data_IF_397510154722
#
_entry.id   IF_397510154722
#
_cell.length_a   1.000
_cell.length_b   1.000
_cell.length_c   1.000
_cell.angle_alpha   90.00
_cell.angle_beta   90.00
_cell.angle_gamma   90.00
#
_symmetry.space_group_name_H-M   'P 1'
#
loop_
_entity.id
_entity.type
_entity.pdbx_description
1 polymer ?
#
# COMPACT_ATOMS: atom_id res chain seq x y z
N UNK A 1 9.98 55.40 -63.48
CA UNK A 1 9.03 55.01 -64.53
C UNK A 1 8.06 54.03 -64.01
N UNK A 2 7.08 54.20 -63.90
CA UNK A 2 5.60 54.21 -63.36
C UNK A 2 4.43 53.13 -64.28
N UNK A 3 4.34 52.19 -64.01
CA UNK A 3 3.02 51.62 -64.16
C UNK A 3 2.91 50.59 -63.28
N UNK A 4 1.39 50.87 -62.70
CA UNK A 4 0.53 49.38 -61.87
C UNK A 4 -0.06 48.77 -62.88
N UNK A 5 -0.52 47.44 -63.07
CA UNK A 5 -1.74 46.76 -63.35
C UNK A 5 -2.00 46.20 -62.28
N UNK A 6 -3.89 45.71 -62.41
CA UNK A 6 -4.13 44.76 -61.41
C UNK A 6 -4.65 43.81 -61.96
N UNK A 7 -5.44 42.80 -61.40
CA UNK A 7 -6.43 41.94 -61.30
C UNK A 7 -6.39 40.66 -60.72
N UNK A 8 -6.96 40.39 -59.95
CA UNK A 8 -8.10 39.67 -59.05
C UNK A 8 -8.31 38.10 -59.45
N UNK A 9 -8.64 37.43 -58.24
CA UNK A 9 -9.02 36.48 -58.30
C UNK A 9 -8.93 34.94 -58.94
N UNK A 10 -8.71 33.99 -57.86
CA UNK A 10 -9.72 32.90 -57.87
C UNK A 10 -9.34 31.74 -56.43
N UNK A 11 -10.12 32.01 -55.97
CA UNK A 11 -10.44 31.06 -54.79
C UNK A 11 -10.20 29.38 -54.58
N UNK A 12 -9.29 28.87 -54.03
CA UNK A 12 -9.38 27.32 -53.30
C UNK A 12 -8.40 26.55 -52.32
N UNK A 13 -9.30 27.13 -51.00
CA UNK A 13 -9.21 26.67 -50.23
C UNK A 13 -10.20 25.33 -49.89
N UNK A 14 -10.38 24.36 -49.35
CA UNK A 14 -10.02 23.88 -48.20
C UNK A 14 -9.33 22.46 -48.29
N UNK A 15 -8.42 21.77 -47.84
CA UNK A 15 -8.08 21.30 -46.33
C UNK A 15 -6.60 20.48 -46.14
N UNK A 16 -6.46 21.31 -45.13
CA UNK A 16 -5.00 20.28 -44.60
C UNK A 16 -5.84 20.06 -43.13
N UNK A 17 -5.48 18.47 -43.22
CA UNK A 17 -5.99 17.94 -41.73
C UNK A 17 -5.81 18.16 -40.52
N UNK A 18 -6.35 18.44 -39.59
CA UNK A 18 -6.22 18.86 -38.30
C UNK A 18 -6.25 17.23 -37.79
N UNK A 19 -4.90 16.76 -37.44
CA UNK A 19 -4.22 15.72 -36.60
C UNK A 19 -4.95 16.29 -35.57
N UNK A 20 -5.72 16.12 -34.71
CA UNK A 20 -5.65 15.59 -33.46
C UNK A 20 -5.35 14.77 -32.90
N UNK A 21 -3.82 14.43 -32.01
CA UNK A 21 -3.35 14.32 -31.14
C UNK A 21 -3.99 13.94 -30.47
N UNK A 22 -4.85 13.15 -30.69
CA UNK A 22 -5.17 12.03 -28.90
C UNK A 22 -4.57 11.43 -28.31
N UNK A 23 -3.76 12.30 -27.58
CA UNK A 23 -2.78 11.84 -26.48
C UNK A 23 -3.30 11.41 -25.48
N UNK A 24 -4.15 10.47 -25.90
CA UNK A 24 -4.32 9.54 -24.45
C UNK A 24 -3.54 9.42 -23.81
N UNK A 25 -3.60 10.33 -22.17
CA UNK A 25 -2.66 9.62 -21.56
C UNK A 25 -2.90 8.00 -20.78
N UNK A 26 -1.92 7.17 -21.72
CA UNK A 26 -1.75 5.53 -20.85
C UNK A 26 -1.41 5.78 -19.53
N UNK A 27 -2.53 5.62 -18.87
CA UNK A 27 -2.55 5.34 -17.61
C UNK A 27 -2.21 4.39 -17.45
N UNK A 28 -0.62 4.86 -16.81
CA UNK A 28 0.28 3.77 -16.14
C UNK A 28 -0.94 2.47 -15.73
N UNK A 29 -1.45 1.66 -16.20
CA UNK A 29 -1.74 0.32 -15.56
C UNK A 29 -1.06 -0.49 -14.63
N UNK A 30 -0.78 0.12 -13.56
CA UNK A 30 0.17 -0.20 -12.57
C UNK A 30 -0.23 -1.46 -11.99
N UNK A 31 0.29 -2.32 -11.34
CA UNK A 31 0.16 -3.92 -11.12
C UNK A 31 -1.11 -4.05 -10.30
N UNK A 32 -2.14 -5.19 -10.82
CA UNK A 32 -2.84 -5.43 -10.33
C UNK A 32 -3.32 -5.77 -9.09
N UNK A 33 -4.11 -4.97 -8.34
CA UNK A 33 -3.67 -4.81 -6.07
C UNK A 33 -4.09 -6.11 -6.38
N UNK A 34 -3.35 -6.93 -5.62
CA UNK A 34 -3.71 -8.32 -4.39
C UNK A 34 -4.22 -8.53 -3.03
N UNK A 35 -5.16 -9.34 -2.50
CA UNK A 35 -5.61 -9.60 -1.34
C UNK A 35 -4.69 -9.95 -0.21
N UNK A 36 -4.47 -8.87 0.52
CA UNK A 36 -4.26 -9.51 1.99
C UNK A 36 -4.86 -9.67 3.47
N UNK A 37 -4.52 -10.53 4.06
CA UNK A 37 -4.93 -10.20 5.43
C UNK A 37 -4.17 -9.22 6.45
N UNK A 38 -4.97 -7.99 7.13
CA UNK A 38 -4.46 -7.11 7.73
C UNK A 38 -4.52 -7.80 9.35
N UNK A 39 -3.61 -8.17 10.42
CA UNK A 39 -3.75 -8.05 11.39
C UNK A 39 -2.55 -7.34 12.53
N UNK A 40 -4.02 -6.41 13.35
CA UNK A 40 -3.03 -5.99 14.54
C UNK A 40 -2.68 -6.78 15.76
N UNK A 41 -1.27 -7.07 15.53
CA UNK A 41 -0.62 -7.75 16.52
C UNK A 41 -0.34 -6.83 17.95
N UNK A 42 0.13 -5.48 17.96
CA UNK A 42 0.29 -5.01 19.37
C UNK A 42 -0.25 -3.47 19.39
N UNK A 43 -0.70 -2.92 19.91
CA UNK A 43 -0.91 -1.52 20.35
C UNK A 43 -0.37 -1.25 21.18
N UNK A 44 0.54 -0.29 21.09
CA UNK A 44 1.41 0.63 22.24
C UNK A 44 1.11 2.02 22.60
N UNK A 45 1.25 2.17 23.50
CA UNK A 45 0.67 3.96 24.23
C UNK A 45 1.43 4.33 25.41
N UNK A 46 2.65 5.61 25.02
CA UNK A 46 3.62 6.17 25.97
C UNK A 46 2.31 7.03 26.69
N UNK A 47 2.49 7.12 28.17
CA UNK A 47 1.97 8.10 29.01
C UNK A 47 3.26 8.79 29.93
N UNK A 48 3.08 9.33 30.82
CA UNK A 48 3.70 9.73 31.81
C UNK A 48 3.75 8.71 32.66
N UNK A 49 3.18 7.69 32.99
CA UNK A 49 3.96 6.85 33.57
C UNK A 49 4.71 4.98 33.11
N UNK A 50 4.98 5.51 31.76
CA UNK A 50 5.88 4.59 30.86
C UNK A 50 5.29 4.39 29.84
N UNK A 51 5.22 3.33 29.04
CA UNK A 51 4.62 2.72 27.92
C UNK A 51 3.72 1.41 28.08
N UNK A 52 2.47 1.03 27.91
CA UNK A 52 1.70 0.58 28.26
C UNK A 52 1.33 0.16 26.75
N UNK A 53 0.80 -1.76 27.11
CA UNK A 53 0.64 -2.34 26.08
C UNK A 53 -0.91 -2.72 26.27
N UNK A 54 -1.83 -2.30 24.84
CA UNK A 54 -2.92 -2.25 24.97
C UNK A 54 -3.26 -3.49 23.97
N UNK A 55 -3.88 -4.66 24.69
CA UNK A 55 -4.26 -6.39 24.13
C UNK A 55 -5.13 -5.86 22.24
N UNK A 56 -4.87 -6.19 21.45
CA UNK A 56 -5.65 -5.88 20.16
C UNK A 56 -6.71 -7.35 20.01
N UNK A 57 -8.04 -6.88 19.76
CA UNK A 57 -8.57 -8.30 19.74
C UNK A 57 -8.68 -9.33 18.29
N UNK A 58 -7.38 -9.46 17.91
CA UNK A 58 -6.81 -9.99 16.45
C UNK A 58 -7.95 -9.96 15.41
N UNK A 59 -8.81 -8.94 15.67
CA UNK A 59 -9.44 -8.58 14.19
C UNK A 59 -8.36 -8.38 13.43
N UNK A 60 -8.78 -9.43 12.09
CA UNK A 60 -8.04 -9.07 10.53
C UNK A 60 -9.36 -8.54 9.88
N UNK A 61 -8.82 -8.08 9.03
CA UNK A 61 -9.35 -6.90 7.40
C UNK A 61 -9.12 -7.63 6.76
N UNK A 62 -9.54 -7.52 5.60
CA UNK A 62 -9.27 -7.68 3.87
C UNK A 62 -8.53 -6.43 3.27
N UNK A 63 -7.18 -6.02 2.59
CA UNK A 63 -7.45 -5.12 1.75
C UNK A 63 -6.52 -5.24 0.93
N UNK A 64 -6.33 -4.25 0.24
CA UNK A 64 -5.62 -4.70 -1.54
C UNK A 64 -4.54 -4.11 -1.44
N UNK A 65 -3.29 -4.78 -2.12
CA UNK A 65 -2.15 -4.21 -1.85
C UNK A 65 -1.50 -3.73 -3.15
N UNK A 66 -1.00 -2.92 -4.00
CA UNK A 66 -0.22 -2.87 -5.36
C UNK A 66 0.82 -2.19 -5.49
N UNK A 67 2.18 -2.54 -6.05
CA UNK A 67 3.61 -1.93 -5.98
C UNK A 67 3.50 -1.74 -7.14
N UNK A 68 4.17 -0.48 -7.26
CA UNK A 68 4.82 0.31 -8.76
C UNK A 68 6.05 -0.99 -9.11
N UNK A 69 5.86 -1.16 -10.37
CA UNK A 69 6.97 -1.80 -11.20
C UNK A 69 8.23 -1.39 -10.77
N UNK A 70 8.65 -0.04 -10.34
CA UNK A 70 9.52 0.21 -9.92
C UNK A 70 10.01 0.42 -8.44
N UNK A 71 9.15 -0.18 -7.50
CA UNK A 71 8.96 -0.19 -5.61
C UNK A 71 9.03 1.41 -5.49
N UNK A 72 8.59 2.25 -6.43
CA UNK A 72 8.71 3.34 -5.81
C UNK A 72 7.17 3.87 -4.93
N UNK A 73 6.44 3.31 -5.18
CA UNK A 73 5.33 3.90 -4.82
C UNK A 73 4.40 2.06 -4.17
N UNK A 74 3.72 2.39 -3.06
CA UNK A 74 2.94 0.76 -2.28
C UNK A 74 1.66 1.81 -2.10
N UNK A 75 0.87 1.09 -2.70
CA UNK A 75 -0.57 1.46 -2.62
C UNK A 75 -1.56 0.36 -1.74
N UNK A 76 -2.13 0.87 -0.90
CA UNK A 76 -2.97 0.08 -0.13
C UNK A 76 -4.70 0.42 -0.01
N UNK A 77 -5.41 -0.49 -0.43
CA UNK A 77 -6.45 -0.16 -0.47
C UNK A 77 -7.65 -0.66 0.89
N UNK A 78 -8.08 0.35 2.19
CA UNK A 78 -8.83 -0.07 2.98
C UNK A 78 -10.05 0.53 3.00
N UNK A 79 -10.53 0.35 1.70
CA UNK A 79 -12.18 1.27 1.77
C UNK A 79 -11.71 2.58 1.35
N UNK A 80 -10.44 3.24 1.38
CA UNK A 80 -10.11 4.29 0.92
C UNK A 80 -8.50 4.10 0.62
N UNK A 81 -8.10 4.35 -0.71
CA UNK A 81 -6.75 4.15 -1.47
C UNK A 81 -5.87 5.07 -0.66
N UNK A 82 -4.70 4.66 0.16
CA UNK A 82 -3.64 5.08 0.57
C UNK A 82 -2.25 5.03 -0.03
N UNK A 83 -1.67 6.37 -0.68
CA UNK A 83 -0.51 5.76 -1.41
C UNK A 83 0.52 6.12 -0.73
N UNK A 84 1.71 5.50 -0.64
CA UNK A 84 2.54 5.36 0.69
C UNK A 84 3.93 5.30 -0.75
N UNK A 85 5.11 6.10 -0.24
CA UNK A 85 6.50 6.49 -1.12
C UNK A 85 7.55 6.05 -0.28
N UNK A 86 8.47 5.35 -1.40
CA UNK A 86 9.75 4.70 -0.63
C UNK A 86 10.09 5.77 -0.12
N UNK A 87 10.38 5.26 1.04
CA UNK A 87 11.62 5.27 2.12
C UNK A 87 13.40 4.90 1.64
N UNK A 88 14.36 6.10 1.15
CA UNK A 88 15.42 5.65 0.88
C UNK A 88 16.39 5.03 2.06
N UNK A 89 15.96 5.38 3.07
CA UNK A 89 16.74 4.61 4.64
C UNK A 89 16.17 3.85 4.57
N UNK A 90 15.05 3.18 4.44
CA UNK A 90 14.23 1.68 5.18
C UNK A 90 14.19 2.23 6.22
N UNK A 91 14.48 1.29 7.50
CA UNK A 91 13.84 1.04 8.51
C UNK A 91 14.94 1.79 9.54
N UNK A 92 15.95 2.70 8.69
CA UNK A 92 17.58 3.04 9.88
C UNK A 92 16.62 4.50 10.72
N UNK A 93 15.97 5.06 10.19
CA UNK A 93 15.24 6.64 10.77
C UNK A 93 14.55 6.46 11.55
N UNK A 94 13.37 5.50 11.12
CA UNK A 94 12.48 5.04 11.93
C UNK A 94 12.01 4.84 13.15
N UNK A 95 11.78 5.33 13.98
CA UNK A 95 11.73 5.19 15.66
C UNK A 95 10.88 4.28 16.00
N UNK A 96 11.55 2.76 16.26
CA UNK A 96 10.92 1.82 16.72
C UNK A 96 11.38 1.54 18.60
N UNK A 97 10.07 1.72 19.09
CA UNK A 97 10.09 2.16 20.86
C UNK A 97 10.52 0.37 20.90
N UNK A 98 11.91 -0.03 21.14
CA UNK A 98 11.81 -1.70 21.56
C UNK A 98 11.60 -1.56 23.46
N UNK A 99 10.15 -2.50 23.34
CA UNK A 99 9.80 -2.39 24.64
C UNK A 99 9.42 -3.79 24.69
N UNK A 100 9.58 -4.44 26.40
CA UNK A 100 9.12 -5.85 25.71
C UNK A 100 7.28 -5.97 25.32
N UNK A 101 7.03 -6.76 25.30
CA UNK A 101 5.50 -7.12 24.11
C UNK A 101 5.33 -6.25 23.14
N UNK A 102 6.56 -6.15 21.90
CA UNK A 102 6.75 -5.66 21.02
C UNK A 102 6.35 -6.98 20.15
N UNK A 103 5.88 -7.53 19.46
CA UNK A 103 5.50 -8.61 18.59
C UNK A 103 6.42 -9.01 16.90
N UNK A 104 6.71 -7.75 17.05
CA UNK A 104 7.85 -7.69 15.67
C UNK A 104 9.01 -6.57 16.45
N UNK A 105 10.26 -6.86 16.18
CA UNK A 105 11.68 -5.79 16.44
C UNK A 105 12.08 -5.48 15.12
N UNK A 106 12.71 -4.45 15.01
CA UNK A 106 13.28 -3.88 13.90
C UNK A 106 14.31 -5.16 13.65
N UNK A 107 14.93 -5.90 13.93
CA UNK A 107 15.98 -7.17 14.31
C UNK A 107 15.23 -7.79 13.46
N UNK A 108 13.98 -8.58 14.06
CA UNK A 108 13.08 -9.33 12.84
C UNK A 108 12.50 -9.00 11.81
N UNK A 109 12.40 -7.89 11.29
CA UNK A 109 12.36 -6.99 10.27
C UNK A 109 13.16 -7.25 9.23
N UNK A 110 14.92 -7.73 9.83
CA UNK A 110 15.54 -7.38 8.67
C UNK A 110 15.70 -8.65 8.42
N UNK A 111 15.63 -9.68 9.78
CA UNK A 111 16.21 -11.18 9.37
C UNK A 111 14.72 -11.22 8.36
N UNK A 112 13.37 -11.43 8.51
CA UNK A 112 12.54 -11.57 8.00
C UNK A 112 12.60 -10.89 6.52
N UNK A 113 12.95 -9.65 5.60
CA UNK A 113 13.13 -9.43 5.22
C UNK A 113 14.50 -9.76 3.86
N UNK A 114 15.30 -10.66 4.65
CA UNK A 114 16.45 -11.26 3.90
C UNK A 114 17.77 -10.34 3.67
N UNK A 115 17.41 -9.31 4.41
CA UNK A 115 18.69 -8.11 3.94
C UNK A 115 19.52 -8.58 5.10
N UNK A 116 20.92 -7.33 5.48
CA UNK A 116 21.65 -7.11 6.30
C UNK A 116 21.53 -6.57 7.62
N UNK A 117 20.95 -5.05 7.23
CA UNK A 117 20.47 -4.24 7.92
C UNK A 117 19.17 -3.18 7.21
N UNK A 118 18.98 -2.28 8.39
CA UNK A 118 17.59 -2.35 8.93
C UNK A 118 17.26 -0.38 7.20
N UNK A 119 18.71 -0.13 7.04
CA UNK A 119 18.68 0.82 5.85
C UNK A 119 18.24 -0.23 4.70
N UNK A 120 18.43 -1.23 4.49
CA UNK A 120 18.16 -2.14 3.66
C UNK A 120 17.12 -2.13 3.25
N UNK A 121 15.65 -2.61 4.19
CA UNK A 121 14.62 -3.01 4.55
C UNK A 121 13.46 -2.56 3.73
N UNK A 122 13.05 -2.72 2.70
CA UNK A 122 12.43 -2.19 1.55
C UNK A 122 11.32 -1.57 2.54
N UNK A 123 10.98 -0.51 2.31
CA UNK A 123 10.06 0.75 3.41
C UNK A 123 9.39 1.69 2.28
N UNK A 124 7.65 1.83 2.75
CA UNK A 124 6.99 2.97 2.50
C UNK A 124 6.62 3.50 3.25
N UNK A 125 6.06 5.05 3.40
CA UNK A 125 5.29 5.57 4.48
C UNK A 125 4.93 6.86 3.65
N UNK A 126 3.39 7.27 4.22
CA UNK A 126 2.83 8.21 4.18
C UNK A 126 2.28 9.10 5.38
N UNK A 127 2.02 9.88 5.65
CA UNK A 127 0.91 10.82 6.11
C UNK A 127 -0.13 10.29 6.06
N UNK A 128 -1.35 9.77 6.81
CA UNK A 128 -2.65 9.15 6.60
C UNK A 128 -3.45 10.04 7.71
N UNK A 129 -4.86 10.40 7.11
CA UNK A 129 -5.71 10.61 8.01
C UNK A 129 -6.55 9.55 8.24
N UNK A 130 -6.46 9.26 9.57
CA UNK A 130 -6.84 7.49 10.32
C UNK A 130 -8.22 7.91 11.04
N UNK A 131 -9.16 6.98 10.88
CA UNK A 131 -10.58 7.09 11.28
C UNK A 131 -9.98 7.04 13.23
N UNK A 132 -10.78 7.98 13.84
CA UNK A 132 -10.32 7.89 15.32
C UNK A 132 -9.33 8.16 16.10
N UNK A 133 -8.20 8.46 15.35
CA UNK A 133 -6.89 8.81 15.67
C UNK A 133 -5.99 9.69 15.18
N UNK A 134 -6.97 10.16 14.02
CA UNK A 134 -6.75 11.70 13.39
C UNK A 134 -5.00 11.42 12.03
N UNK A 135 -4.41 12.31 11.94
CA UNK A 135 -3.23 12.53 10.98
C UNK A 135 -2.56 11.77 11.77
N UNK A 136 -1.87 10.69 11.15
CA UNK A 136 -0.66 9.50 11.72
C UNK A 136 -0.21 8.90 10.67
N UNK A 137 1.28 8.83 11.14
CA UNK A 137 2.37 8.78 9.85
C UNK A 137 2.45 6.91 9.94
N UNK A 138 1.53 6.89 8.63
CA UNK A 138 1.34 5.03 8.56
C UNK A 138 2.96 4.60 7.89
N UNK A 139 3.54 2.95 8.29
CA UNK A 139 4.71 3.01 7.33
C UNK A 139 4.76 1.41 6.92
N UNK A 140 5.07 0.83 6.07
CA UNK A 140 4.96 -0.70 5.70
C UNK A 140 5.92 -0.67 5.38
N UNK A 141 6.89 -1.94 5.09
CA UNK A 141 7.63 -2.61 5.08
C UNK A 141 7.49 -4.04 4.83
N UNK A 142 8.57 -4.45 3.94
CA UNK A 142 8.45 -5.83 3.45
C UNK A 142 9.31 -6.97 3.90
N UNK A 143 8.84 -7.81 4.81
CA UNK A 143 9.18 -8.99 5.43
C UNK A 143 9.24 -10.22 4.60
N UNK A 144 9.19 -10.22 3.14
CA UNK A 144 9.42 -11.51 2.66
C UNK A 144 8.76 -11.43 1.66
N UNK A 145 8.63 -12.38 0.52
CA UNK A 145 7.06 -12.07 -0.76
C UNK A 145 5.95 -12.09 -0.58
N UNK A 146 5.41 -12.50 0.62
CA UNK A 146 4.10 -12.76 0.61
C UNK A 146 3.98 -11.75 1.68
N UNK A 147 4.76 -10.96 2.51
CA UNK A 147 4.07 -10.27 3.85
C UNK A 147 4.89 -8.90 3.89
N UNK A 148 4.10 -8.12 4.51
CA UNK A 148 4.68 -6.97 5.37
C UNK A 148 4.17 -6.46 6.40
N UNK A 149 5.04 -6.03 7.02
CA UNK A 149 4.92 -5.54 8.30
C UNK A 149 4.66 -3.84 8.37
N UNK A 150 3.73 -3.43 8.97
CA UNK A 150 3.11 -1.82 9.55
C UNK A 150 3.34 -1.77 10.43
N UNK A 151 3.95 -0.48 10.88
CA UNK A 151 3.73 0.55 11.73
C UNK A 151 3.01 1.97 11.49
N UNK A 152 1.74 2.59 12.68
CA UNK A 152 1.09 3.26 12.24
C UNK A 152 1.44 4.12 13.54
N UNK A 153 1.87 5.04 13.27
CA UNK A 153 2.54 6.06 14.53
C UNK A 153 1.54 7.24 14.47
N UNK A 154 1.08 7.92 15.76
CA UNK A 154 0.05 9.20 16.11
C UNK A 154 0.93 9.63 16.98
N UNK A 155 1.15 11.16 16.14
CA UNK A 155 1.06 12.51 18.18
C UNK A 155 0.54 12.86 18.07
N UNK A 156 -0.85 12.32 18.67
CA UNK A 156 -2.06 13.06 19.16
C UNK A 156 -1.70 13.76 20.53
N UNK A 157 -1.88 15.19 21.10
CA UNK A 157 -1.76 15.39 21.98
C UNK A 157 -0.73 15.46 23.24
N UNK A 158 0.56 14.92 22.99
CA UNK A 158 1.38 14.49 23.51
C UNK A 158 1.45 12.64 23.88
N UNK A 159 0.68 12.46 23.70
CA UNK A 159 0.70 10.62 23.79
C UNK A 159 1.28 9.98 21.90
N UNK A 160 2.54 9.68 22.27
CA UNK A 160 2.79 8.79 21.38
C UNK A 160 2.14 7.36 21.28
N UNK A 161 0.96 7.05 20.40
CA UNK A 161 0.70 5.66 20.48
C UNK A 161 1.47 5.16 18.90
N UNK A 162 1.53 4.23 18.63
CA UNK A 162 2.48 3.25 18.11
C UNK A 162 1.16 1.52 18.11
N UNK A 163 0.66 1.32 16.96
CA UNK A 163 0.30 -0.06 16.17
C UNK A 163 1.27 -0.63 15.42
N UNK A 164 1.15 -1.78 15.34
CA UNK A 164 1.80 -2.82 14.90
C UNK A 164 0.73 -3.51 14.04
N UNK A 165 1.21 -3.76 12.56
CA UNK A 165 0.05 -4.26 11.76
C UNK A 165 1.19 -5.41 11.12
N UNK A 166 0.82 -6.49 10.58
CA UNK A 166 0.68 -7.76 10.16
C UNK A 166 -0.01 -7.94 8.77
N UNK A 167 0.36 -7.92 7.45
CA UNK A 167 -0.08 -8.08 6.16
C UNK A 167 0.36 -9.45 5.44
N UNK A 168 -0.43 -10.58 5.28
CA UNK A 168 -0.19 -11.70 4.85
C UNK A 168 -0.39 -11.61 3.44
N UNK A 169 -0.24 -12.00 2.50
CA UNK A 169 -0.85 -12.35 1.03
C UNK A 169 -2.25 -13.04 1.30
N UNK A 170 -3.18 -13.71 1.06
CA UNK A 170 -4.28 -14.40 1.32
C UNK A 170 -4.74 -15.16 0.40
N UNK A 171 -3.76 -16.31 0.90
CA UNK A 171 -4.30 -17.73 0.30
C UNK A 171 -5.25 -17.89 -0.77
N UNK A 172 -5.11 -18.01 -1.99
CA UNK A 172 -6.29 -18.14 -2.90
C UNK A 172 -6.93 -19.65 -2.46
N UNK A 173 -6.28 -20.51 -1.49
CA UNK A 173 -6.60 -21.79 -0.80
C UNK A 173 -8.18 -22.12 -0.38
N UNK A 174 -7.68 -20.58 0.84
CA UNK A 174 -9.32 -20.57 1.53
C UNK A 174 -10.71 -21.05 0.69
N UNK A 175 -10.39 -21.15 -0.43
CA UNK A 175 -11.87 -21.89 -1.41
C UNK A 175 -11.47 -22.81 -1.70
N UNK A 176 -11.38 -24.02 -1.36
CA UNK A 176 -11.43 -25.67 -1.29
C UNK A 176 -13.03 -25.93 -0.87
N UNK A 177 -14.34 -25.49 -1.37
CA UNK A 177 -15.58 -26.02 -1.47
C UNK A 177 -15.13 -27.50 -1.32
N UNK A 178 -15.92 -27.93 -0.06
CA UNK A 178 -15.89 -30.03 0.15
C UNK A 178 -16.12 -30.02 -1.05
N UNK A 179 -15.42 -30.52 -1.64
CA UNK A 179 -16.15 -31.21 -2.55
C UNK A 179 -17.16 -32.53 -2.50
N UNK A 180 -18.05 -31.85 -3.10
CA UNK A 180 -19.22 -32.67 -2.72
C UNK A 180 -19.10 -34.21 -2.97
N UNK A 181 -19.00 -34.95 -1.52
CA UNK A 181 -18.52 -36.24 -1.70
C UNK A 181 -19.65 -37.02 -2.84
N UNK A 182 -19.55 -37.61 -3.87
CA UNK A 182 -20.43 -38.16 -4.70
C UNK A 182 -21.44 -39.16 -3.98
N UNK A 183 -22.67 -38.70 -3.78
CA UNK A 183 -23.89 -39.26 -2.74
C UNK A 183 -23.44 -41.25 -3.63
N UNK A 184 -23.52 -41.98 -2.54
CA UNK A 184 -23.25 -43.24 -2.77
C UNK A 184 -24.80 -43.77 -2.84
N UNK A 185 -25.22 -44.20 -4.14
CA UNK A 185 -26.71 -44.39 -3.97
C UNK A 185 -26.87 -45.02 -3.31
N UNK A 186 -27.87 -44.76 -2.36
CA UNK A 186 -28.64 -45.60 -1.02
C UNK A 186 -29.12 -47.05 -1.53
N UNK A 187 -28.76 -48.26 -1.32
CA UNK A 187 -29.30 -49.67 -2.32
C UNK A 187 -30.58 -49.71 -1.36
N UNK A 188 -31.00 -49.00 -1.34
CA UNK A 188 -32.19 -49.52 0.11
C UNK A 188 -33.14 -48.69 0.19
N UNK A 189 -33.31 -47.51 -0.75
CA UNK A 189 -34.65 -46.54 -0.48
C UNK A 189 -35.28 -46.61 -1.76
#
# INVERSE_FOLDING_TARGET
>A
MIQLISLQLKSLLPALAILVLMSGQAVSEGPAPEPYNVANTTTLSRSTNGIEIVPTNFEQRLVHIAMSDDERELLIDAGAVLRLWRIPTGLSQIEWPVSAGVSLSRADAVVLAGVETADLVPTWGAEVDWPGLGPVTLIVFRMGPERFGGLLSSTPSGVKRLRQMVFQRASSHGRQRPRSRPAEPCSAC
#
